data_IF_754165901438
#
_entry.id   IF_754165901438
#
_cell.length_a   1.000
_cell.length_b   1.000
_cell.length_c   1.000
_cell.angle_alpha   90.00
_cell.angle_beta   90.00
_cell.angle_gamma   90.00
#
_symmetry.space_group_name_H-M   'P 1'
#
loop_
_entity.id
_entity.type
_entity.pdbx_description
1 polymer ?
#
# COMPACT_ATOMS: atom_id res chain seq x y z
N UNK A 1 13.15 -12.31 1.71
CA UNK A 1 13.26 -10.65 1.53
C UNK A 1 11.84 -10.51 1.86
N UNK A 2 11.33 -9.39 2.77
CA UNK A 2 9.30 -9.52 2.55
C UNK A 2 9.21 -8.70 1.52
N UNK A 3 8.68 -9.34 0.30
CA UNK A 3 8.33 -7.87 -0.68
C UNK A 3 7.41 -6.96 -0.16
N UNK A 4 6.67 -7.19 1.00
CA UNK A 4 5.46 -6.09 1.17
C UNK A 4 6.02 -4.65 1.63
N UNK A 5 7.78 -4.86 1.93
CA UNK A 5 8.22 -3.34 2.10
C UNK A 5 8.45 -2.88 1.12
N UNK A 6 9.06 -3.47 0.01
CA UNK A 6 8.98 -2.98 -1.42
C UNK A 6 8.08 -2.04 -2.05
N UNK A 7 7.04 -3.14 -2.09
CA UNK A 7 5.92 -2.43 -2.59
C UNK A 7 5.23 -1.37 -2.01
N UNK A 8 5.24 -1.26 -0.78
CA UNK A 8 4.57 -0.05 0.22
C UNK A 8 5.47 0.94 -0.06
N UNK A 9 6.80 0.97 -0.41
CA UNK A 9 7.59 1.98 -0.46
C UNK A 9 7.65 2.47 -1.83
N UNK A 10 7.42 1.51 -3.06
CA UNK A 10 6.93 2.15 -4.28
C UNK A 10 5.48 2.54 -4.34
N UNK A 11 4.59 2.51 -3.55
CA UNK A 11 3.15 3.11 -3.73
C UNK A 11 3.32 4.53 -2.77
N UNK A 12 4.06 4.48 -2.25
CA UNK A 12 4.21 5.86 -1.38
C UNK A 12 4.78 6.51 -1.83
N UNK A 13 6.33 6.16 -3.05
CA UNK A 13 6.95 7.15 -4.35
C UNK A 13 6.01 7.24 -5.32
N UNK A 14 4.68 6.71 -5.63
CA UNK A 14 3.58 6.97 -6.71
C UNK A 14 2.66 8.31 -6.04
N UNK A 15 2.21 7.65 -4.50
CA UNK A 15 1.25 8.40 -4.39
C UNK A 15 2.04 10.41 -4.30
N UNK A 16 3.17 10.13 -3.43
CA UNK A 16 3.94 11.61 -3.57
C UNK A 16 3.87 12.58 -4.53
N UNK A 17 4.07 12.19 -5.86
CA UNK A 17 4.48 12.43 -6.97
C UNK A 17 2.63 13.20 -7.53
N UNK A 18 2.07 12.04 -7.11
CA UNK A 18 0.46 12.30 -7.66
C UNK A 18 0.17 13.50 -6.54
N UNK A 19 0.28 13.40 -5.64
CA UNK A 19 -0.08 15.29 -4.73
C UNK A 19 0.77 16.19 -5.17
N UNK A 20 1.90 15.92 -5.55
CA UNK A 20 2.62 17.14 -6.02
C UNK A 20 2.20 17.69 -7.34
N UNK A 21 2.04 16.80 -8.42
CA UNK A 21 1.36 17.13 -9.83
C UNK A 21 -0.10 17.65 -9.26
N UNK A 22 -0.78 17.22 -8.69
CA UNK A 22 -2.20 17.69 -8.60
C UNK A 22 -2.34 19.19 -7.61
N UNK A 23 -1.63 19.30 -7.01
CA UNK A 23 -1.74 20.74 -6.38
C UNK A 23 -3.05 20.59 -5.33
N UNK A 24 -3.47 20.08 -4.60
CA UNK A 24 -4.68 19.94 -4.26
C UNK A 24 -5.27 21.25 -3.18
N UNK A 25 -6.01 22.33 -3.75
CA UNK A 25 -5.69 23.23 -3.10
C UNK A 25 -7.15 23.11 -2.12
N UNK A 26 -8.04 22.16 -1.77
CA UNK A 26 -9.24 21.93 -1.44
C UNK A 26 -8.58 22.29 0.32
N UNK A 27 -8.93 23.45 1.21
CA UNK A 27 -8.56 23.76 2.39
C UNK A 27 -9.68 23.44 3.26
N UNK A 28 -10.80 22.47 2.56
CA UNK A 28 -11.49 22.04 3.99
C UNK A 28 -11.41 21.26 4.87
N UNK A 29 -10.06 20.22 4.22
CA UNK A 29 -9.87 18.73 4.87
C UNK A 29 -8.90 19.00 5.94
N UNK A 30 -8.93 18.48 7.54
CA UNK A 30 -8.22 18.35 8.28
C UNK A 30 -6.92 18.72 7.75
N UNK A 31 -6.30 19.47 9.15
CA UNK A 31 -4.46 19.83 8.35
C UNK A 31 -3.55 18.39 8.45
N UNK A 32 -4.41 16.88 8.69
CA UNK A 32 -3.47 15.69 8.78
C UNK A 32 -4.03 15.31 7.07
N UNK A 33 -4.83 15.79 6.50
CA UNK A 33 -5.07 15.06 5.05
C UNK A 33 -4.56 16.28 4.42
N UNK A 34 -3.82 17.32 4.91
CA UNK A 34 -3.30 18.15 3.81
C UNK A 34 -2.14 17.61 2.85
N UNK A 35 -2.34 18.34 1.76
CA UNK A 35 -1.17 17.59 0.58
C UNK A 35 0.53 17.79 1.13
N UNK A 36 0.92 19.10 1.75
CA UNK A 36 2.16 18.86 2.60
C UNK A 36 2.47 17.17 3.93
N UNK A 37 1.39 17.46 4.67
CA UNK A 37 1.35 15.94 5.41
C UNK A 37 1.39 15.10 4.68
N UNK A 38 0.49 14.59 3.79
CA UNK A 38 0.47 13.57 3.03
C UNK A 38 2.04 13.01 2.35
N UNK A 39 2.45 14.52 1.65
CA UNK A 39 3.74 14.51 1.11
C UNK A 39 5.01 14.08 2.18
N UNK A 40 5.08 14.54 3.36
CA UNK A 40 5.46 14.19 4.30
C UNK A 40 6.01 12.95 4.90
N UNK A 41 3.79 12.43 4.81
CA UNK A 41 3.65 10.47 5.16
C UNK A 41 4.63 10.15 4.31
N UNK A 42 4.61 10.19 3.62
CA UNK A 42 5.47 9.15 2.41
C UNK A 42 6.54 9.40 2.07
N UNK A 43 6.94 10.57 2.64
CA UNK A 43 8.64 10.13 2.86
C UNK A 43 8.82 9.48 3.96
N UNK A 44 8.32 9.72 5.05
CA UNK A 44 8.36 8.59 6.15
C UNK A 44 8.64 7.07 5.83
N UNK A 45 7.40 6.80 5.18
CA UNK A 45 6.96 5.17 4.27
C UNK A 45 8.34 4.99 3.85
N UNK A 46 8.76 5.83 2.53
CA UNK A 46 10.45 5.64 1.95
C UNK A 46 11.40 5.50 2.99
N UNK A 47 11.45 6.50 3.86
CA UNK A 47 12.99 6.48 4.86
C UNK A 47 12.72 5.22 5.79
N UNK A 48 12.05 4.49 6.37
CA UNK A 48 11.43 3.92 7.47
C UNK A 48 11.03 2.53 6.67
N UNK A 49 10.86 1.96 5.59
CA UNK A 49 10.65 1.16 4.82
C UNK A 49 11.31 -0.35 5.23
N UNK A 50 12.57 -0.47 5.70
CA UNK A 50 13.59 -1.44 5.95
C UNK A 50 13.25 -1.57 7.60
N UNK A 51 13.12 -0.72 8.41
CA UNK A 51 12.67 -1.02 10.06
C UNK A 51 11.39 -0.65 10.35
N UNK A 52 10.40 -0.36 9.64
CA UNK A 52 9.16 -0.32 10.34
C UNK A 52 8.75 -1.73 9.86
N UNK A 53 7.69 -2.40 10.50
CA UNK A 53 7.21 -3.55 10.33
C UNK A 53 5.59 -3.11 9.04
N UNK A 54 5.91 -3.86 8.59
CA UNK A 54 4.77 -4.25 7.42
C UNK A 54 3.56 -4.06 7.07
N UNK A 55 2.74 -4.05 8.58
CA UNK A 55 1.57 -4.44 9.08
C UNK A 55 1.46 -2.34 9.46
N UNK A 56 2.33 -2.04 9.88
CA UNK A 56 2.28 -0.41 10.18
C UNK A 56 2.46 0.13 9.25
N UNK A 57 3.28 0.08 8.30
CA UNK A 57 3.71 0.48 6.94
C UNK A 57 2.36 0.59 6.15
N UNK A 58 1.56 -0.60 5.99
CA UNK A 58 -0.08 -0.90 5.21
C UNK A 58 -0.81 0.01 6.15
N UNK A 59 -1.11 -0.05 7.22
CA UNK A 59 -1.93 1.28 8.03
C UNK A 59 -1.59 2.67 7.11
N UNK A 60 -0.41 2.98 6.93
CA UNK A 60 0.36 4.50 6.53
C UNK A 60 -0.39 4.56 5.60
N UNK A 61 -0.09 3.68 4.55
CA UNK A 61 -0.25 3.90 2.80
C UNK A 61 -1.39 4.10 2.53
N UNK A 62 -2.56 2.76 3.30
CA UNK A 62 -3.73 2.92 3.61
C UNK A 62 -4.44 4.41 3.93
N UNK A 63 -3.80 5.08 5.12
CA UNK A 63 -4.37 6.58 5.23
C UNK A 63 -4.31 7.62 3.85
N UNK A 64 -2.50 7.42 3.61
CA UNK A 64 -2.46 8.52 2.33
C UNK A 64 -3.54 8.27 1.08
N UNK A 65 -3.68 6.74 0.45
CA UNK A 65 -4.61 6.23 -0.17
C UNK A 65 -6.01 6.84 -0.07
N UNK A 66 -6.56 6.83 1.47
CA UNK A 66 -8.13 7.29 1.62
C UNK A 66 -8.03 8.79 1.45
N UNK A 67 -7.15 9.43 1.74
CA UNK A 67 -6.88 11.14 1.73
C UNK A 67 -6.93 11.72 0.05
N UNK A 68 -6.30 10.75 -0.31
CA UNK A 68 -6.22 11.50 -1.85
C UNK A 68 -7.56 10.89 -2.52
N UNK A 69 -8.08 9.80 -2.12
CA UNK A 69 -9.14 10.10 -2.96
C UNK A 69 -10.50 11.06 -1.97
N UNK A 70 -10.18 11.29 -0.79
CA UNK A 70 -11.21 12.54 -0.52
C UNK A 70 -11.21 13.98 -0.98
N UNK A 71 -9.58 13.99 -1.47
CA UNK A 71 -9.25 15.36 -2.06
C UNK A 71 -9.66 14.99 -3.27
N UNK A 72 -9.66 14.21 -3.97
CA UNK A 72 -10.08 13.45 -5.45
C UNK A 72 -8.78 13.94 -6.25
N UNK A 73 -8.05 13.68 -5.63
CA UNK A 73 -6.56 13.54 -6.35
C UNK A 73 -6.74 12.07 -7.30
N UNK A 74 -6.90 11.25 -6.77
CA UNK A 74 -7.49 9.67 -7.61
C UNK A 74 -8.61 9.55 -7.29
N UNK A 75 -9.32 9.03 -8.21
CA UNK A 75 -10.45 8.22 -8.01
C UNK A 75 -9.96 6.74 -7.63
N UNK A 76 -11.50 5.78 -7.51
CA UNK A 76 -11.00 3.85 -7.19
C UNK A 76 -10.18 3.38 -8.14
N UNK A 77 -10.78 4.17 -9.31
CA UNK A 77 -10.53 2.80 -10.33
C UNK A 77 -8.90 3.58 -10.51
N UNK A 78 -8.42 4.73 -10.95
CA UNK A 78 -7.11 5.55 -10.73
C UNK A 78 -6.22 4.58 -9.70
N UNK A 79 -7.06 4.47 -8.11
CA UNK A 79 -6.13 3.74 -7.41
C UNK A 79 -5.42 2.12 -7.48
N UNK A 80 -6.81 1.93 -7.83
CA UNK A 80 -6.20 0.20 -8.20
C UNK A 80 -5.40 0.23 -9.26
N UNK A 81 -5.30 1.00 -10.14
CA UNK A 81 -4.43 1.49 -11.44
C UNK A 81 -3.16 1.59 -10.87
N UNK A 82 -2.83 2.29 -10.00
CA UNK A 82 -1.55 2.56 -9.37
C UNK A 82 -1.15 1.43 -8.43
N UNK A 83 -1.60 0.23 -7.68
CA UNK A 83 -1.48 -0.63 -6.88
C UNK A 83 -1.07 -2.05 -7.80
N UNK A 84 -2.01 -2.24 -8.89
CA UNK A 84 -1.41 -2.89 -9.92
C UNK A 84 0.03 -2.89 -10.56
N UNK A 85 -0.51 -1.49 -10.71
CA UNK A 85 1.19 -1.29 -11.52
C UNK A 85 2.45 -1.42 -10.65
N UNK A 86 2.25 -0.68 -9.33
CA UNK A 86 2.88 -1.56 -8.15
C UNK A 86 3.45 -2.60 -7.80
N UNK A 87 2.28 -2.97 -7.93
CA UNK A 87 2.34 -5.09 -7.99
C UNK A 87 3.01 -6.00 -8.98
N UNK A 88 3.07 -4.97 -10.23
CA UNK A 88 3.44 -5.92 -11.34
C UNK A 88 5.04 -5.40 -11.16
N UNK A 89 5.76 -4.37 -10.83
CA UNK A 89 6.52 -4.09 -10.98
C UNK A 89 7.93 -4.34 -9.30
N UNK A 90 7.19 -4.53 -8.98
CA UNK A 90 7.60 -5.55 -7.15
C UNK A 90 6.96 -6.73 -6.69
N UNK A 91 6.02 -7.25 -7.47
CA UNK A 91 5.40 -8.03 -6.95
C UNK A 91 5.78 -9.49 -7.64
N UNK A 92 6.73 -9.79 -8.35
CA UNK A 92 7.01 -10.99 -8.76
C UNK A 92 7.90 -12.17 -7.92
N UNK A 93 6.90 -12.53 -7.33
CA UNK A 93 7.26 -14.04 -6.88
C UNK A 93 5.84 -15.00 -6.99
N UNK A 94 6.26 -16.32 -7.74
CA UNK A 94 5.13 -17.24 -7.88
C UNK A 94 4.46 -17.30 -6.82
N UNK A 95 5.39 -16.92 -5.71
CA UNK A 95 4.62 -17.68 -4.16
C UNK A 95 3.42 -17.53 -4.11
N UNK A 96 2.97 -15.88 -4.11
CA UNK A 96 1.74 -15.22 -3.91
C UNK A 96 0.59 -15.76 -3.97
N UNK A 97 1.22 -16.06 -5.72
CA UNK A 97 -0.17 -17.40 -6.49
C UNK A 97 -0.88 -18.57 -6.11
N UNK A 98 0.45 -18.84 -6.11
CA UNK A 98 0.70 -20.38 -5.15
C UNK A 98 -0.46 -20.37 -3.96
N UNK A 99 0.04 -19.44 -2.53
CA UNK A 99 -0.48 -19.27 -1.21
C UNK A 99 -1.96 -19.02 -1.63
N UNK A 100 -2.30 -18.16 -2.48
CA UNK A 100 -3.84 -17.73 -2.69
C UNK A 100 -4.95 -18.84 -3.48
N UNK A 101 -4.20 -19.84 -4.23
CA UNK A 101 -4.74 -20.85 -4.37
C UNK A 101 -4.76 -22.14 -4.23
N UNK A 102 -4.30 -22.51 -3.03
CA UNK A 102 -3.87 -23.43 -2.66
C UNK A 102 -4.54 -24.71 -1.58
N UNK A 103 -5.70 -23.73 -1.78
CA UNK A 103 -7.15 -24.50 -0.93
C UNK A 103 -8.07 -24.34 -2.21
N UNK A 104 -7.34 -24.48 -3.68
CA UNK A 104 -8.02 -24.65 -5.17
C UNK A 104 -7.54 -26.21 -5.31
N UNK A 105 -6.33 -26.41 -4.42
CA UNK A 105 -5.52 -27.74 -5.21
C UNK A 105 -5.62 -28.80 -4.30
N UNK A 106 -6.29 -29.79 -4.82
CA UNK A 106 -6.63 -31.14 -4.18
C UNK A 106 -5.26 -31.80 -3.65
N UNK A 107 -4.37 -31.78 -4.71
CA UNK A 107 -3.20 -32.21 -4.41
C UNK A 107 -1.84 -31.59 -2.97
N UNK A 108 -2.31 -29.97 -2.60
CA UNK A 108 -1.89 -29.67 -1.43
C UNK A 108 -2.38 -30.23 0.37
N UNK A 109 -1.70 -30.72 1.18
CA UNK A 109 -1.84 -30.28 2.02
C UNK A 109 -2.41 -29.27 3.29
N UNK A 110 -3.21 -28.71 2.77
CA UNK A 110 -3.36 -27.96 3.36
C UNK A 110 -3.87 -27.87 5.15
N UNK A 111 -3.05 -27.68 6.00
CA UNK A 111 -3.68 -27.65 7.31
C UNK A 111 -4.19 -26.24 7.78
N UNK A 112 -5.09 -26.55 8.19
CA UNK A 112 -6.14 -24.70 9.04
C UNK A 112 -5.00 -24.80 10.24
N UNK A 113 -3.99 -24.12 9.72
CA UNK A 113 -2.99 -23.41 11.66
C UNK A 113 -4.75 -22.62 12.25
N UNK A 114 -5.46 -23.07 12.93
CA UNK A 114 -6.20 -22.36 13.53
C UNK A 114 -5.42 -22.25 14.90
N UNK A 115 -4.70 -21.18 14.80
CA UNK A 115 -3.83 -19.78 15.88
C UNK A 115 -4.31 -19.76 16.69
N UNK A 116 -5.00 -20.58 17.59
CA UNK A 116 -5.30 -20.38 19.01
C UNK A 116 -5.15 -21.86 20.07
N UNK A 117 -4.12 -21.26 20.70
CA UNK A 117 -4.05 -22.24 22.08
C UNK A 117 -2.88 -22.20 22.71
N UNK A 118 -2.13 -21.93 23.83
CA UNK A 118 -0.86 -21.99 24.20
C UNK A 118 -0.17 -20.67 24.76
#
# INVERSE_FOLDING_TARGET
MDNSYLLIGAMARQCKQLVQQRNATQSSLPSALQPAHLVWMCNQIEEHSEDTPATKLHRWIGFVQCAMLAHGILDLEELKAMFDEAKRDHGQTAEDLDDLTDHLNPASSFEFEIGGEG
#
